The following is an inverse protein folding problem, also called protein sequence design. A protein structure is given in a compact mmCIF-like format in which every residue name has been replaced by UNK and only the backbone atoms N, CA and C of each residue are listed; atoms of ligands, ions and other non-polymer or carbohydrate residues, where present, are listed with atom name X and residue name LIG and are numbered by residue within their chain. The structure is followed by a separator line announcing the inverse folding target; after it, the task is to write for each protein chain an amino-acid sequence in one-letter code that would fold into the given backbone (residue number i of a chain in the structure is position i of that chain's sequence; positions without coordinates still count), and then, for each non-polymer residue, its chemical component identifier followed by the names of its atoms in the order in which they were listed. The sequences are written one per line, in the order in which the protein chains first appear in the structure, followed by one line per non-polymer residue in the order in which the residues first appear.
data_IF_715040101248
#
_entry.id   IF_715040101248
#
_cell.length_a   1.000
_cell.length_b   1.000
_cell.length_c   1.000
_cell.angle_alpha   90.00
_cell.angle_beta   90.00
_cell.angle_gamma   90.00
#
_symmetry.space_group_name_H-M   'P 1'
#
loop_
_entity.id
_entity.type
_entity.pdbx_description
1 polymer ?
#
# COMPACT_ATOMS: atom_id res chain seq x y z
N UNK A 1 -40.91 -18.44 -9.49
CA UNK A 1 -39.40 -18.86 -10.17
C UNK A 1 -38.88 -17.76 -9.93
N UNK A 2 -38.30 -16.84 -9.43
CA UNK A 2 -37.44 -15.24 -8.87
C UNK A 2 -36.42 -15.70 -7.62
N UNK A 3 -36.57 -16.27 -7.22
CA UNK A 3 -35.09 -16.37 -6.60
C UNK A 3 -33.87 -17.61 -6.53
N UNK A 4 -34.03 -18.05 -7.91
CA UNK A 4 -32.92 -19.06 -8.01
C UNK A 4 -31.68 -18.23 -9.35
N UNK A 5 -32.15 -17.14 -9.71
CA UNK A 5 -31.19 -15.85 -10.42
C UNK A 5 -30.00 -15.61 -9.36
N UNK A 6 -30.37 -15.33 -8.18
CA UNK A 6 -29.46 -14.45 -7.40
C UNK A 6 -28.24 -14.97 -6.67
N UNK A 7 -29.01 -16.10 -6.98
CA UNK A 7 -27.68 -16.89 -6.14
C UNK A 7 -26.54 -17.38 -6.95
N UNK A 8 -27.04 -17.49 -8.12
CA UNK A 8 -25.77 -17.73 -9.10
C UNK A 8 -24.90 -16.19 -9.89
N UNK A 9 -25.61 -15.32 -9.65
CA UNK A 9 -24.65 -14.04 -9.14
C UNK A 9 -23.63 -13.83 -8.22
N UNK A 10 -23.76 -14.50 -7.18
CA UNK A 10 -22.60 -14.69 -6.12
C UNK A 10 -21.59 -15.84 -5.88
N UNK A 11 -22.06 -16.82 -6.79
CA UNK A 11 -20.96 -17.53 -6.90
C UNK A 11 -20.02 -17.33 -7.72
N UNK A 12 -19.87 -16.53 -8.91
CA UNK A 12 -19.01 -15.79 -9.86
C UNK A 12 -18.25 -15.23 -9.24
N UNK A 13 -18.26 -14.25 -8.24
CA UNK A 13 -17.44 -13.71 -7.39
C UNK A 13 -15.85 -14.18 -6.57
N UNK A 14 -15.81 -15.45 -6.68
CA UNK A 14 -15.21 -15.89 -5.95
C UNK A 14 -13.69 -16.79 -6.63
N UNK A 15 -13.46 -16.02 -8.19
CA UNK A 15 -12.49 -16.82 -9.13
C UNK A 15 -11.65 -16.47 -9.60
N UNK A 16 -10.96 -14.95 -9.09
CA UNK A 16 -10.10 -14.68 -10.46
C UNK A 16 -9.50 -13.96 -9.19
N UNK A 17 -8.98 -14.07 -8.06
CA UNK A 17 -7.20 -13.55 -7.86
C UNK A 17 -6.57 -13.76 -8.68
N UNK A 18 -6.55 -13.08 -9.97
CA UNK A 18 -4.96 -12.98 -11.02
C UNK A 18 -4.06 -12.79 -10.26
N UNK A 19 -3.12 -13.55 -10.32
CA UNK A 19 -1.81 -13.35 -9.24
C UNK A 19 -1.41 -11.88 -10.39
N UNK A 20 -1.33 -10.80 -9.55
CA UNK A 20 -0.67 -9.54 -10.26
C UNK A 20 0.53 -9.50 -10.45
N UNK A 21 0.41 -9.22 -11.49
CA UNK A 21 2.31 -9.28 -12.07
C UNK A 21 2.92 -7.30 -11.97
N UNK A 22 2.09 -6.48 -11.81
CA UNK A 22 2.77 -5.42 -11.55
C UNK A 22 2.49 -4.09 -10.85
N UNK A 23 2.66 -3.78 -9.86
CA UNK A 23 2.46 -3.04 -8.97
C UNK A 23 1.27 -1.76 -10.20
N UNK A 24 0.63 -1.06 -9.35
CA UNK A 24 0.07 0.32 -10.14
C UNK A 24 0.79 1.49 -10.15
N UNK A 25 0.81 2.22 -11.56
CA UNK A 25 1.16 3.56 -11.08
C UNK A 25 0.78 4.56 -10.18
N UNK A 26 1.29 4.77 -9.26
CA UNK A 26 0.41 6.21 -8.43
C UNK A 26 0.55 7.61 -9.07
N UNK A 27 -0.36 7.92 -9.88
CA UNK A 27 -0.63 9.57 -10.76
C UNK A 27 0.11 10.62 -9.46
N UNK A 28 1.27 11.30 -10.52
CA UNK A 28 1.33 12.28 -10.20
C UNK A 28 0.79 13.76 -9.89
N UNK A 29 -0.32 13.50 -11.23
CA UNK A 29 -1.31 14.68 -10.64
C UNK A 29 -2.29 14.54 -9.50
N UNK A 30 -2.59 13.55 -9.01
CA UNK A 30 -3.66 13.12 -7.98
C UNK A 30 -3.06 13.98 -7.12
N UNK A 31 -3.95 14.62 -6.65
CA UNK A 31 -4.20 15.40 -5.55
C UNK A 31 -4.48 14.50 -4.10
N UNK A 32 -2.63 14.47 -3.28
CA UNK A 32 -2.73 14.07 -2.18
C UNK A 32 -3.89 14.36 -1.42
N UNK A 33 -3.83 13.59 -0.48
CA UNK A 33 -4.89 13.92 0.54
C UNK A 33 -4.56 14.39 1.53
N UNK A 34 -5.17 15.10 2.51
CA UNK A 34 -4.97 14.70 3.89
C UNK A 34 -4.44 13.71 4.75
N UNK A 35 -4.94 12.75 5.04
CA UNK A 35 -4.62 11.17 5.55
C UNK A 35 -3.33 10.66 4.26
N UNK A 36 -2.99 11.07 3.00
CA UNK A 36 -1.93 10.48 2.61
C UNK A 36 -0.45 11.57 3.44
N UNK A 37 -0.62 13.11 3.53
CA UNK A 37 0.06 14.04 4.37
C UNK A 37 0.37 13.44 5.73
N UNK A 38 -0.49 13.16 6.79
CA UNK A 38 -0.38 12.83 7.57
C UNK A 38 0.07 11.47 8.01
N UNK A 39 -0.04 10.28 6.69
CA UNK A 39 0.64 9.30 6.80
C UNK A 39 2.29 9.87 6.77
N UNK A 40 3.15 10.23 5.48
CA UNK A 40 3.99 11.13 5.78
C UNK A 40 4.83 11.27 6.38
N UNK A 41 4.08 12.13 7.12
CA UNK A 41 4.83 13.13 8.56
C UNK A 41 4.88 12.35 9.37
N UNK A 42 4.00 11.01 9.62
CA UNK A 42 3.99 10.51 10.68
C UNK A 42 4.84 9.06 10.50
N UNK A 43 4.87 8.50 9.57
CA UNK A 43 5.62 7.14 9.48
C UNK A 43 6.74 7.04 8.88
N UNK A 44 7.25 8.22 8.08
CA UNK A 44 8.55 8.32 6.67
C UNK A 44 8.82 9.61 7.78
N UNK A 45 10.40 9.43 7.78
CA UNK A 45 11.89 10.01 8.23
C UNK A 45 11.75 10.57 6.81
N UNK A 46 12.34 12.43 7.48
CA UNK A 46 12.98 12.75 6.17
C UNK A 46 14.10 12.87 5.11
N UNK A 47 14.24 12.70 4.38
CA UNK A 47 15.22 12.34 3.54
C UNK A 47 15.19 10.44 3.07
N UNK A 48 14.03 10.12 3.06
CA UNK A 48 14.16 8.47 2.80
C UNK A 48 14.68 8.12 1.22
N UNK A 49 15.38 7.58 1.31
CA UNK A 49 15.70 7.61 -0.68
C UNK A 49 14.11 5.97 -0.91
N UNK A 50 14.44 5.11 -0.26
CA UNK A 50 13.42 3.98 -0.52
C UNK A 50 12.78 3.44 0.74
N UNK A 51 11.43 3.01 0.29
CA UNK A 51 10.70 2.43 1.61
C UNK A 51 9.08 1.90 0.92
N UNK A 52 8.05 1.41 1.77
CA UNK A 52 7.30 0.59 1.58
C UNK A 52 6.17 1.36 2.80
N UNK A 53 4.78 1.72 2.79
CA UNK A 53 3.84 2.37 3.49
C UNK A 53 2.93 0.82 3.18
N UNK A 54 2.24 0.42 4.69
CA UNK A 54 1.25 -0.47 4.50
C UNK A 54 0.44 0.29 5.19
N UNK A 55 -1.13 0.68 4.45
CA UNK A 55 -2.35 1.17 4.89
C UNK A 55 -3.45 -0.02 4.67
N UNK A 56 -3.43 -0.87 6.13
CA UNK A 56 -4.44 -1.73 6.34
C UNK A 56 -5.93 -0.81 6.56
N UNK A 57 -6.87 -2.16 6.21
CA UNK A 57 -8.57 -1.52 6.38
C UNK A 57 -9.03 -1.19 8.05
N UNK A 58 -7.90 -2.75 8.50
CA UNK A 58 -8.68 -3.02 10.39
C UNK A 58 -8.13 -3.00 11.40
N UNK A 59 -6.72 -2.48 10.61
CA UNK A 59 -5.45 -2.52 11.67
C UNK A 59 -4.32 -0.84 11.46
N UNK A 60 -3.50 -0.90 12.10
CA UNK A 60 -2.67 0.48 12.05
C UNK A 60 -1.83 0.90 10.90
N UNK A 61 -1.92 1.83 10.56
CA UNK A 61 -0.82 2.15 9.44
C UNK A 61 0.95 2.18 9.93
N UNK A 62 1.50 1.29 9.35
CA UNK A 62 3.14 1.38 9.08
C UNK A 62 3.89 1.70 7.82
N UNK A 63 4.85 1.47 8.19
CA UNK A 63 5.83 1.81 7.17
C UNK A 63 7.49 1.14 7.30
N UNK A 64 8.30 0.50 6.35
CA UNK A 64 9.52 0.22 6.20
C UNK A 64 10.01 1.18 4.93
N UNK A 65 11.25 1.36 5.66
CA UNK A 65 12.07 2.54 5.21
C UNK A 65 13.43 2.08 5.51
N UNK A 66 14.61 2.48 4.35
CA UNK A 66 15.69 2.61 4.79
C UNK A 66 16.37 3.85 4.81
N UNK A 67 17.68 3.73 6.48
CA UNK A 67 17.77 5.00 6.29
C UNK A 67 19.75 5.00 6.33
N UNK A 68 19.98 5.60 5.38
CA UNK A 68 20.96 5.38 4.65
C UNK A 68 22.35 6.29 5.98
N UNK A 69 21.89 7.08 6.72
CA UNK A 69 22.71 7.21 7.64
C UNK A 69 23.30 6.06 9.04
N UNK A 70 22.17 5.40 9.00
CA UNK A 70 22.26 4.27 9.82
C UNK A 70 22.81 3.44 9.23
N UNK A 71 22.68 2.80 8.08
CA UNK A 71 22.88 1.65 7.91
C UNK A 71 21.63 0.48 7.75
N UNK A 72 20.41 0.90 8.34
CA UNK A 72 19.63 0.33 8.62
C UNK A 72 18.11 0.26 7.89
N UNK A 73 17.20 -0.50 8.31
CA UNK A 73 15.62 -0.95 7.97
C UNK A 73 14.88 -0.23 9.63
N UNK A 74 14.40 0.91 9.36
CA UNK A 74 13.85 1.39 10.17
C UNK A 74 12.06 0.80 9.86
N UNK A 75 11.56 0.05 11.02
CA UNK A 75 9.82 -0.14 11.08
C UNK A 75 8.99 1.17 11.65
N UNK A 76 8.12 1.40 11.22
CA UNK A 76 7.46 2.52 12.23
C UNK A 76 6.17 2.57 12.26
N UNK A 77 5.20 1.50 13.23
CA UNK A 77 3.59 1.67 13.07
C UNK A 77 3.07 2.74 14.23
N UNK A 78 1.84 3.31 13.39
CA UNK A 78 1.30 4.09 13.73
C UNK A 78 0.27 3.22 15.41
N UNK A 79 0.20 3.91 16.53
CA UNK A 79 -0.05 3.33 17.59
C UNK A 79 -1.90 4.01 17.74
N UNK A 80 -2.86 4.19 17.07
CA UNK A 80 -4.10 4.53 16.54
C UNK A 80 -4.13 4.41 14.72
N UNK A 81 -5.15 4.14 14.78
CA UNK A 81 -5.95 4.66 12.97
C UNK A 81 -5.34 6.09 12.63
N UNK A 82 -4.49 5.93 11.70
CA UNK A 82 -4.75 7.66 11.19
C UNK A 82 -6.09 7.73 10.04
N UNK A 83 -6.56 6.96 9.52
CA UNK A 83 -7.60 6.89 8.86
C UNK A 83 -8.56 7.13 9.55
N UNK A 84 -9.22 6.27 10.37
CA UNK A 84 -9.96 6.54 11.60
C UNK A 84 -10.33 8.06 12.40
N UNK A 85 -9.15 8.92 12.50
CA UNK A 85 -8.80 9.93 13.12
C UNK A 85 -9.02 10.69 11.64
N UNK A 86 -8.51 11.02 10.63
CA UNK A 86 -8.55 11.88 9.39
C UNK A 86 -9.77 12.19 8.76
N UNK A 87 -10.78 10.91 9.08
CA UNK A 87 -12.14 10.68 8.46
C UNK A 87 -13.05 11.30 9.65
N UNK A 88 -12.93 10.94 11.44
CA UNK A 88 -13.99 11.63 12.01
C UNK A 88 -13.34 13.05 12.17
N UNK A 89 -12.55 13.49 12.22
CA UNK A 89 -12.21 14.94 12.13
C UNK A 89 -12.95 15.82 11.01
N UNK A 90 -12.72 15.40 9.30
CA UNK A 90 -13.23 15.41 8.25
C UNK A 90 -14.74 15.52 8.60
N UNK A 91 -15.30 14.50 9.08
CA UNK A 91 -16.69 14.65 9.39
C UNK A 91 -17.65 15.50 10.23
N UNK A 92 -16.87 15.55 11.04
CA UNK A 92 -17.18 17.03 12.29
C UNK A 92 -17.11 18.18 11.53
N UNK A 93 -15.77 18.40 10.79
CA UNK A 93 -16.04 20.08 10.18
C UNK A 93 -16.90 20.14 9.07
N UNK A 94 -17.74 18.60 8.48
CA UNK A 94 -18.73 19.08 7.24
C UNK A 94 -20.30 19.50 7.91
N UNK A 95 -20.14 19.02 9.38
CA UNK A 95 -21.33 19.37 10.06
C UNK A 95 -21.71 20.38 10.71
N UNK A 96 -20.47 21.19 10.35
CA UNK A 96 -20.11 22.60 11.31
C UNK A 96 -20.04 23.49 9.64
N UNK A 97 -20.58 22.81 8.89
CA UNK A 97 -20.35 24.26 7.72
C UNK A 97 -18.94 24.49 7.49
N UNK A 98 -17.48 24.17 7.83
CA UNK A 98 -16.76 24.60 7.86
C UNK A 98 -16.16 23.99 6.81
N UNK A 99 -14.84 24.35 6.03
CA UNK A 99 -14.61 23.59 4.53
C UNK A 99 -13.71 23.13 5.48
N UNK A 100 -13.45 21.79 4.80
CA UNK A 100 -11.73 21.02 5.01
C UNK A 100 -10.35 21.26 5.38
N UNK A 101 -10.16 23.10 4.58
CA UNK A 101 -9.05 23.85 3.87
C UNK A 101 -8.59 24.98 5.45
N UNK A 102 -10.03 25.47 5.90
CA UNK A 102 -9.92 25.61 6.83
C UNK A 102 -9.50 24.94 8.22
N UNK A 103 -10.11 23.97 8.31
CA UNK A 103 -9.51 22.61 9.32
C UNK A 103 -7.98 22.64 9.32
N UNK A 104 -7.22 22.53 7.80
CA UNK A 104 -6.01 21.90 8.01
C UNK A 104 -4.72 23.59 8.89
N UNK A 105 -5.73 24.58 9.06
CA UNK A 105 -4.94 25.24 9.51
C UNK A 105 -4.55 25.56 11.39
N UNK A 106 -6.06 25.17 11.56
CA UNK A 106 -6.81 25.39 13.03
C UNK A 106 -6.52 24.29 13.95
N UNK A 107 -6.88 23.41 13.43
CA UNK A 107 -7.27 21.64 14.20
C UNK A 107 -6.34 20.66 14.90
N UNK A 108 -5.10 21.28 14.03
CA UNK A 108 -4.31 19.78 14.13
C UNK A 108 -3.54 20.02 15.35
N UNK A 109 -3.84 21.02 16.17
CA UNK A 109 -3.52 21.49 18.20
C UNK A 109 -4.44 20.52 18.83
N UNK A 110 -5.94 20.49 18.12
CA UNK A 110 -6.78 19.91 19.16
C UNK A 110 -6.74 18.08 19.24
N UNK A 111 -6.26 17.60 18.31
CA UNK A 111 -5.94 16.16 18.19
C UNK A 111 -4.36 15.72 18.48
N UNK A 112 -4.85 14.71 19.76
CA UNK A 112 -3.62 14.03 19.55
C UNK A 112 -2.78 13.68 18.66
N UNK A 113 -1.60 13.81 18.43
CA UNK A 113 -0.82 13.51 17.41
C UNK A 113 -0.60 12.07 17.62
N UNK A 114 -0.87 10.76 16.98
CA UNK A 114 -0.45 9.57 17.09
C UNK A 114 0.73 9.25 17.58
N UNK A 115 1.26 8.84 18.66
CA UNK A 115 2.43 8.23 18.68
C UNK A 115 2.87 7.29 18.00
N UNK A 116 3.69 6.87 17.49
CA UNK A 116 4.50 6.16 16.81
C UNK A 116 5.33 5.28 17.68
N UNK A 117 5.19 3.60 17.06
CA UNK A 117 6.48 3.31 17.64
C UNK A 117 7.50 2.84 16.50
N UNK A 118 9.34 2.58 16.97
CA UNK A 118 9.82 2.76 15.99
C UNK A 118 11.14 1.36 16.38
N UNK A 119 11.31 0.88 15.38
CA UNK A 119 12.07 -0.41 15.67
C UNK A 119 13.32 0.04 14.56
N UNK A 120 14.41 -0.40 15.10
CA UNK A 120 15.02 -0.12 13.97
C UNK A 120 16.40 -1.59 14.10
N UNK A 121 16.61 -2.27 13.39
CA UNK A 121 17.80 -3.23 12.42
C UNK A 121 18.90 -3.06 11.60
N UNK A 122 20.26 -2.72 12.01
CA UNK A 122 21.42 -2.45 10.80
C UNK A 122 21.44 -3.67 10.27
N UNK A 123 21.47 -3.88 8.74
CA UNK A 123 21.93 -4.13 7.44
C UNK A 123 23.17 -3.96 6.78
N UNK A 124 23.36 -5.27 6.15
CA UNK A 124 24.73 -5.41 5.05
C UNK A 124 24.62 -3.91 4.26
N UNK A 125 24.98 -3.29 4.15
CA UNK A 125 25.55 -3.00 2.38
C UNK A 125 25.08 -3.70 1.15
N UNK A 126 25.19 -4.46 1.10
CA UNK A 126 25.14 -5.88 0.25
C UNK A 126 23.49 -5.69 -0.05
N UNK A 127 22.60 -6.03 1.18
CA UNK A 127 21.17 -5.98 1.47
C UNK A 127 20.87 -4.51 0.64
N UNK A 128 21.35 -3.84 1.47
CA UNK A 128 20.43 -2.65 1.52
C UNK A 128 20.47 -2.34 -0.31
N UNK A 129 21.67 -2.42 -1.02
CA UNK A 129 21.57 -2.26 -2.66
C UNK A 129 20.74 -3.38 -2.92
N UNK A 130 20.76 -4.70 -2.85
CA UNK A 130 19.54 -5.67 -3.18
C UNK A 130 18.54 -5.30 -3.23
N UNK A 131 18.05 -4.60 -1.85
CA UNK A 131 16.38 -3.97 -1.80
C UNK A 131 16.26 -2.43 -2.79
N UNK A 132 17.55 -1.39 -2.81
CA UNK A 132 17.17 -0.66 -3.50
C UNK A 132 16.93 -1.33 -4.70
N UNK A 133 17.65 -1.73 -5.51
CA UNK A 133 17.56 -2.49 -7.03
C UNK A 133 16.33 -3.01 -7.18
N UNK A 134 16.12 -3.52 -6.12
CA UNK A 134 14.46 -4.40 -6.06
C UNK A 134 13.70 -3.38 -6.12
N UNK A 135 13.45 -2.75 -4.91
CA UNK A 135 12.25 -1.42 -5.51
C UNK A 135 11.99 -0.61 -6.81
N UNK A 136 13.40 -0.70 -6.92
CA UNK A 136 13.66 0.34 -8.21
C UNK A 136 12.97 -0.18 -9.34
N UNK A 137 12.90 -1.48 -9.73
CA UNK A 137 12.71 -2.35 -10.69
C UNK A 137 11.29 -2.59 -10.58
N UNK A 138 11.01 -2.72 -9.42
CA UNK A 138 9.21 -3.02 -9.14
C UNK A 138 8.77 -1.84 -9.50
N UNK A 139 9.08 -0.74 -8.92
CA UNK A 139 7.89 0.98 -9.16
C UNK A 139 8.48 0.90 -10.90
N UNK A 140 8.93 0.57 -11.55
CA UNK A 140 9.46 1.52 -13.00
C UNK A 140 8.55 0.36 -13.57
N UNK A 141 8.59 -0.84 -13.33
CA UNK A 141 7.51 -1.89 -14.09
C UNK A 141 6.00 -1.55 -13.53
N UNK A 142 5.65 -0.77 -12.91
CA UNK A 142 4.21 -0.53 -12.65
C UNK A 142 3.55 -0.07 -13.61
N UNK A 143 2.32 -0.62 -14.20
CA UNK A 143 1.53 -0.40 -15.18
C UNK A 143 0.24 -0.25 -14.70
N UNK A 144 -1.02 0.24 -15.36
CA UNK A 144 -1.94 0.02 -15.05
C UNK A 144 -2.79 -1.39 -16.01
N UNK A 145 -3.33 -1.95 -15.07
CA UNK A 145 -3.59 -3.21 -15.79
C UNK A 145 -4.64 -3.15 -17.23
N UNK A 146 -4.64 -3.86 -18.02
CA UNK A 146 -5.50 -3.79 -19.39
C UNK A 146 -7.16 -3.66 -18.60
N UNK A 147 -7.75 -2.70 -18.75
CA UNK A 147 -9.52 -2.45 -18.57
C UNK A 147 -10.14 -3.55 -19.17
N UNK A 148 -10.61 -4.67 -18.46
CA UNK A 148 -11.64 -5.59 -19.22
C UNK A 148 -12.80 -4.72 -19.77
N UNK A 149 -12.55 -5.12 -20.83
CA UNK A 149 -14.49 -4.83 -21.56
C UNK A 149 -14.85 -6.20 -21.81
N UNK A 150 -16.32 -5.26 -21.51
CA UNK A 150 -17.35 -6.19 -21.24
C UNK A 150 -18.14 -6.16 -22.79
N UNK A 151 -19.22 -6.62 -23.75
CA UNK A 151 -20.20 -5.99 -24.27
C UNK A 151 -21.59 -6.17 -23.25
N UNK A 152 -21.92 -5.57 -23.15
CA UNK A 152 -23.41 -5.92 -22.22
C UNK A 152 -24.75 -5.30 -22.89
N UNK A 153 -25.76 -6.18 -23.26
CA UNK A 153 -27.01 -5.51 -23.56
C UNK A 153 -28.20 -4.83 -22.76
N UNK A 154 -28.41 -3.86 -22.70
CA UNK A 154 -29.50 -3.31 -21.99
C UNK A 154 -30.51 -3.76 -22.11
N UNK A 155 -31.52 -2.91 -21.33
CA UNK A 155 -33.26 -3.65 -21.74
C UNK A 155 -33.86 -3.00 -22.70
N UNK A 156 -33.57 -1.85 -23.51
CA UNK A 156 -33.81 -1.74 -24.55
C UNK A 156 -33.47 -2.04 -25.80
N UNK A 157 -32.57 -3.52 -25.38
CA UNK A 157 -31.69 -4.28 -26.48
C UNK A 157 -30.37 -3.66 -27.25
N UNK A 158 -29.71 -2.25 -26.77
CA UNK A 158 -28.47 -1.48 -27.47
C UNK A 158 -27.37 -2.22 -26.66
N UNK A 159 -26.69 -2.97 -27.44
CA UNK A 159 -25.04 -3.11 -26.41
C UNK A 159 -24.08 -2.21 -26.42
N UNK A 160 -23.75 -1.96 -24.79
CA UNK A 160 -23.15 -1.01 -24.99
C UNK A 160 -21.37 -1.75 -24.70
N UNK A 161 -20.28 -1.56 -24.33
CA UNK A 161 -19.29 -1.65 -24.01
C UNK A 161 -19.15 -0.85 -22.32
N UNK A 162 -18.58 -2.00 -21.61
CA UNK A 162 -18.60 -1.71 -20.37
C UNK A 162 -17.05 -1.81 -20.06
N UNK A 163 -16.33 -1.11 -19.26
CA UNK A 163 -15.22 -0.82 -18.59
C UNK A 163 -15.17 -1.73 -17.54
N UNK A 164 -14.76 -3.00 -16.95
CA UNK A 164 -15.07 -3.50 -15.55
C UNK A 164 -13.80 -3.20 -14.32
N UNK A 165 -14.04 -2.60 -13.97
CA UNK A 165 -12.62 -1.98 -12.74
C UNK A 165 -13.18 -3.25 -11.42
N UNK A 166 -12.03 -3.56 -11.18
CA UNK A 166 -12.06 -4.36 -9.99
C UNK A 166 -12.22 -3.46 -8.71
N UNK A 167 -12.95 -3.29 -8.06
CA UNK A 167 -12.91 -2.40 -6.97
C UNK A 167 -12.92 -3.46 -5.50
N UNK A 168 -11.77 -3.46 -4.90
CA UNK A 168 -11.57 -3.71 -4.05
C UNK A 168 -11.97 -3.28 -2.19
N UNK A 169 -13.23 -3.63 -2.06
CA UNK A 169 -13.66 -2.90 -0.89
C UNK A 169 -13.17 -3.37 0.11
N UNK A 170 -12.00 -4.14 0.82
CA UNK A 170 -11.57 -4.52 1.93
C UNK A 170 -10.60 -5.07 1.78
N UNK A 171 -9.36 -4.88 1.87
CA UNK A 171 -7.96 -5.33 1.98
C UNK A 171 -6.78 -3.80 2.24
N UNK A 172 -5.66 -4.46 2.26
CA UNK A 172 -4.27 -3.88 2.42
C UNK A 172 -3.90 -3.03 1.45
N UNK A 173 -3.72 -1.45 1.16
CA UNK A 173 -3.18 -1.23 0.40
C UNK A 173 -1.48 -0.78 0.92
N UNK A 174 -0.73 -1.23 0.02
CA UNK A 174 0.59 -1.17 -0.15
C UNK A 174 1.27 -0.42 -1.40
N UNK A 175 1.75 0.66 -0.83
CA UNK A 175 3.12 1.59 -1.09
C UNK A 175 4.42 1.59 -1.20
N UNK A 176 4.69 1.17 -2.48
CA UNK A 176 6.37 1.51 -2.07
C UNK A 176 6.74 2.83 -3.39
N UNK A 177 7.90 3.37 -2.62
CA UNK A 177 8.35 4.62 -3.16
C UNK A 177 10.10 4.28 -3.42
N UNK A 178 10.57 4.76 -4.21
CA UNK A 178 12.07 5.48 -4.86
C UNK A 178 12.07 6.99 -5.44
N UNK A 179 12.82 7.79 -4.78
CA UNK A 179 13.13 8.41 -5.55
C UNK A 179 12.02 9.74 -5.70
N UNK A 180 11.25 9.58 -5.05
CA UNK A 180 10.26 10.54 -5.51
C UNK A 180 8.96 9.81 -6.01
N UNK A 181 9.46 8.58 -6.83
CA UNK A 181 8.36 7.59 -7.84
C UNK A 181 7.59 6.72 -6.66
N UNK A 182 6.26 6.21 -7.27
CA UNK A 182 5.93 5.82 -6.37
C UNK A 182 4.61 4.76 -7.35
N UNK A 183 4.06 3.60 -6.67
CA UNK A 183 3.86 2.63 -6.69
C UNK A 183 3.13 1.45 -5.99
N UNK A 184 1.64 1.46 -6.14
CA UNK A 184 0.74 0.97 -5.01
C UNK A 184 0.02 0.07 -5.39
N UNK A 185 -0.60 -1.17 -4.36
CA UNK A 185 -1.07 -2.26 -4.73
C UNK A 185 -2.47 -2.42 -3.70
N UNK A 186 -3.56 -2.95 -3.63
CA UNK A 186 -4.12 -3.26 -2.99
C UNK A 186 -4.27 -4.75 -3.11
N UNK A 187 -4.76 -5.38 -2.18
CA UNK A 187 -4.84 -6.56 -1.99
C UNK A 187 -5.05 -7.29 -0.53
N UNK A 188 -4.56 -8.60 -0.63
CA UNK A 188 -4.90 -8.95 0.86
C UNK A 188 -3.68 -9.52 1.47
N UNK A 189 -3.67 -9.05 3.51
CA UNK A 189 -2.75 -9.28 4.35
C UNK A 189 -1.62 -9.90 4.10
N UNK A 190 -1.99 -10.82 3.29
CA UNK A 190 -0.88 -12.44 3.04
C UNK A 190 0.08 -12.41 2.04
N UNK A 191 -0.07 -11.28 1.05
CA UNK A 191 0.86 -10.84 -0.07
C UNK A 191 0.18 -11.86 -1.12
N UNK A 192 -1.09 -12.67 -1.48
CA UNK A 192 -1.07 -13.64 -2.38
C UNK A 192 0.09 -14.17 -3.32
N UNK A 193 -0.52 -14.21 -5.10
CA UNK A 193 0.59 -15.48 -5.77
C UNK A 193 1.27 -14.45 -6.68
N UNK A 194 2.09 -14.55 -7.51
CA UNK A 194 2.79 -13.97 -8.34
C UNK A 194 3.94 -12.81 -7.70
N UNK A 195 4.60 -12.16 -8.26
CA UNK A 195 6.13 -11.95 -8.12
C UNK A 195 5.76 -10.38 -6.91
N UNK A 196 4.50 -9.73 -7.33
CA UNK A 196 3.75 -8.71 -6.63
C UNK A 196 3.49 -9.45 -5.27
N UNK A 197 2.62 -10.59 -5.11
CA UNK A 197 2.63 -11.10 -3.69
C UNK A 197 3.59 -11.73 -3.56
N UNK A 198 5.02 -11.93 -3.68
CA UNK A 198 6.00 -12.11 -3.38
C UNK A 198 6.65 -11.08 -2.78
N UNK A 199 6.92 -10.02 -3.20
CA UNK A 199 7.22 -8.51 -2.91
C UNK A 199 6.76 -8.26 -1.51
N UNK A 200 5.32 -8.70 -2.09
CA UNK A 200 4.56 -8.05 -0.36
C UNK A 200 4.96 -8.79 1.26
N UNK A 201 4.83 -10.38 0.58
CA UNK A 201 5.69 -11.40 1.63
C UNK A 201 6.92 -10.76 2.02
N UNK A 202 7.91 -10.70 1.11
CA UNK A 202 9.44 -10.36 1.64
C UNK A 202 9.29 -9.22 2.49
N UNK A 203 8.15 -7.81 2.14
CA UNK A 203 8.25 -7.00 3.12
C UNK A 203 7.79 -6.95 4.04
N UNK A 204 7.05 -8.21 4.64
CA UNK A 204 6.05 -8.66 5.44
C UNK A 204 7.18 -9.25 6.68
N UNK A 205 7.84 -9.84 6.30
CA UNK A 205 9.50 -10.79 6.64
C UNK A 205 10.29 -10.22 6.98
N UNK A 206 10.28 -8.80 6.26
CA UNK A 206 11.66 -8.30 6.38
C UNK A 206 10.96 -7.34 7.98
N UNK A 207 9.50 -6.72 7.65
CA UNK A 207 9.10 -5.99 8.90
C UNK A 207 8.90 -6.58 9.88
N UNK A 208 9.21 -7.91 10.20
CA UNK A 208 8.89 -9.06 11.13
C UNK A 208 10.45 -8.91 11.59
N UNK A 209 11.28 -9.44 10.97
CA UNK A 209 12.52 -9.47 10.95
C UNK A 209 12.96 -8.27 12.00
N UNK A 210 12.88 -6.98 11.20
CA UNK A 210 12.80 -5.67 12.15
C UNK A 210 12.36 -5.28 13.70
N UNK A 211 11.04 -5.90 13.57
CA UNK A 211 10.25 -5.77 14.80
C UNK A 211 10.29 -6.55 15.57
N UNK A 212 11.38 -8.11 15.58
CA UNK A 212 11.75 -8.77 16.30
C UNK A 212 13.52 -8.32 17.05
N UNK A 213 13.86 -7.68 15.79
CA UNK A 213 15.60 -7.49 16.18
C UNK A 213 16.46 -8.49 15.75
N UNK A 214 15.87 -9.10 14.94
CA UNK A 214 16.48 -10.68 14.68
C UNK A 214 17.32 -10.42 13.03
N UNK A 215 18.63 -10.04 13.48
CA UNK A 215 19.72 -9.81 12.29
C UNK A 215 19.73 -10.82 11.35
N UNK A 216 19.70 -12.13 11.97
CA UNK A 216 20.24 -13.59 11.19
C UNK A 216 18.31 -14.08 10.45
N UNK A 217 17.28 -13.75 10.93
CA UNK A 217 16.41 -13.71 10.07
C UNK A 217 16.19 -13.25 8.88
N UNK A 218 16.62 -11.99 9.44
CA UNK A 218 16.88 -10.65 7.92
C UNK A 218 18.07 -10.46 7.15
N UNK A 219 19.17 -11.05 7.13
CA UNK A 219 20.13 -11.56 6.63
C UNK A 219 19.50 -13.21 5.62
N UNK A 220 18.86 -13.74 6.40
CA UNK A 220 18.28 -15.23 5.31
C UNK A 220 17.66 -14.56 4.39
N UNK A 221 16.77 -13.62 4.40
CA UNK A 221 16.15 -13.10 3.17
C UNK A 221 17.27 -12.52 2.37
N UNK A 222 18.41 -12.26 2.06
CA UNK A 222 19.18 -11.93 0.86
C UNK A 222 18.76 -12.77 -0.39
N UNK A 223 18.71 -14.11 0.24
CA UNK A 223 18.35 -14.83 -1.60
C UNK A 223 17.07 -14.65 -2.60
N UNK A 224 16.14 -14.34 -1.12
CA UNK A 224 14.92 -13.92 -1.62
C UNK A 224 14.73 -12.80 -2.76
N UNK A 225 15.45 -11.80 -1.90
CA UNK A 225 15.39 -10.37 -2.29
C UNK A 225 16.03 -10.45 -3.77
N UNK A 226 17.35 -11.26 -4.13
CA UNK A 226 18.20 -11.60 -5.19
C UNK A 226 17.23 -12.47 -6.37
N UNK A 227 16.53 -13.65 -6.01
CA UNK A 227 15.75 -13.74 -6.72
C UNK A 227 14.89 -13.04 -7.38
N UNK A 228 13.96 -12.42 -6.55
CA UNK A 228 12.40 -11.72 -6.62
C UNK A 228 13.10 -10.40 -7.77
N UNK A 229 14.37 -10.04 -7.66
CA UNK A 229 14.98 -9.37 -8.24
C UNK A 229 15.19 -9.18 -9.72
N UNK A 230 15.45 -11.00 -10.08
CA UNK A 230 15.53 -11.40 -11.15
C UNK A 230 13.94 -11.65 -11.70
N UNK A 231 13.30 -11.68 -11.28
CA UNK A 231 11.75 -11.97 -12.24
C UNK A 231 10.91 -10.98 -12.18
N UNK A 232 11.08 -9.67 -11.45
CA UNK A 232 11.26 -7.95 -11.74
C UNK A 232 12.16 -7.84 -12.87
N UNK A 233 12.81 -8.14 -13.72
CA UNK A 233 14.09 -7.78 -14.22
C UNK A 233 13.75 -8.49 -16.22
#
# INVERSE_FOLDING_TARGET
MKKLSFILLLSFIGIYMNAQEHLLPVDKKAKETFYDKEIKRLLIPDDTEFGMICKPSFEFESSLTYDSEAHALIYTEADTSIWSRTFEASHRLERKGESVFMWKSQQITFYRVPGTKMYMLPISDEMAQSLKRLWKVAINQAEFPEKERTKMKTEDGKVITVEIEEIVLDGTGWEYFFKGKRAKIQGDDKGGKGKVGSLINLTIELRNAVRENDSQKCAALQSQIDSLYKEFK
#
